data_IF_511983397974
#
_entry.id   IF_511983397974
#
_cell.length_a   1.000
_cell.length_b   1.000
_cell.length_c   1.000
_cell.angle_alpha   90.00
_cell.angle_beta   90.00
_cell.angle_gamma   90.00
#
_symmetry.space_group_name_H-M   'P 1'
#
loop_
_entity.id
_entity.type
_entity.pdbx_description
1 polymer ?
#
# COMPACT_ATOMS: atom_id res chain seq x y z
N UNK A 1 66.36 39.54 1.85
CA UNK A 1 65.51 39.89 0.65
C UNK A 1 65.17 38.82 -0.08
N UNK A 2 63.97 38.27 -0.10
CA UNK A 2 62.94 37.25 0.23
C UNK A 2 63.37 35.85 -0.74
N UNK A 3 62.98 34.69 -0.25
CA UNK A 3 62.35 33.45 -0.69
C UNK A 3 61.25 33.65 -1.37
N UNK A 4 61.36 33.13 -2.78
CA UNK A 4 60.01 32.54 -3.30
C UNK A 4 59.38 31.59 -3.00
N UNK A 5 58.40 31.55 -2.09
CA UNK A 5 57.71 30.10 -1.41
C UNK A 5 56.85 29.55 -2.71
N UNK A 6 57.17 28.64 -3.19
CA UNK A 6 56.40 27.86 -4.72
C UNK A 6 55.11 27.62 -4.19
N UNK A 7 54.35 27.98 -4.47
CA UNK A 7 52.81 27.63 -4.14
C UNK A 7 52.53 26.35 -4.42
N UNK A 8 51.49 25.23 -3.28
CA UNK A 8 50.79 24.23 -3.43
C UNK A 8 49.54 24.44 -4.16
N UNK A 9 49.07 23.75 -5.42
CA UNK A 9 47.86 23.76 -5.65
C UNK A 9 47.61 21.77 -5.27
N UNK A 10 47.22 21.59 -4.87
CA UNK A 10 46.49 20.70 -4.04
C UNK A 10 44.89 21.09 -3.96
N UNK A 11 44.43 21.08 -4.89
CA UNK A 11 42.97 21.63 -5.39
C UNK A 11 42.67 20.98 -6.57
N UNK A 12 41.24 20.38 -6.17
CA UNK A 12 40.62 19.45 -6.82
C UNK A 12 40.28 17.94 -8.19
N UNK A 13 40.67 17.60 -7.22
CA UNK A 13 40.79 16.02 -8.11
C UNK A 13 39.97 15.03 -7.72
N UNK A 14 38.84 15.27 -6.78
CA UNK A 14 38.61 14.13 -5.59
C UNK A 14 36.82 14.45 -6.04
N UNK A 15 35.85 15.16 -6.33
CA UNK A 15 34.67 15.34 -6.49
C UNK A 15 33.70 15.04 -7.38
N UNK A 16 34.45 14.00 -8.51
CA UNK A 16 33.26 13.80 -9.70
C UNK A 16 33.10 11.79 -10.04
N UNK A 17 33.40 11.44 -8.41
CA UNK A 17 32.95 10.00 -8.50
C UNK A 17 31.65 9.34 -7.61
N UNK A 18 30.75 10.01 -7.58
CA UNK A 18 29.81 10.14 -6.69
C UNK A 18 28.06 10.18 -7.39
N UNK A 19 28.29 10.45 -8.83
CA UNK A 19 26.82 11.13 -9.32
C UNK A 19 26.10 9.80 -10.43
N UNK A 20 26.88 8.84 -10.71
CA UNK A 20 26.98 8.02 -11.84
C UNK A 20 26.66 6.55 -11.27
N UNK A 21 26.40 6.23 -10.13
CA UNK A 21 25.62 4.88 -9.58
C UNK A 21 23.93 5.82 -9.80
N UNK A 22 23.54 6.00 -10.87
CA UNK A 22 22.02 6.02 -11.31
C UNK A 22 21.82 4.21 -11.13
N UNK A 23 21.48 4.40 -9.79
CA UNK A 23 20.78 2.84 -9.46
C UNK A 23 19.22 2.60 -10.65
N UNK A 24 19.63 2.15 -11.69
CA UNK A 24 18.33 1.81 -12.59
C UNK A 24 18.09 0.78 -11.78
N UNK A 25 17.13 1.19 -10.88
CA UNK A 25 15.85 0.13 -10.21
C UNK A 25 15.05 0.54 -11.17
N UNK A 26 14.82 -0.65 -11.41
CA UNK A 26 13.75 -0.75 -12.66
C UNK A 26 12.41 -0.52 -12.11
N UNK A 27 11.41 -0.02 -13.37
CA UNK A 27 10.07 -0.32 -12.90
C UNK A 27 9.42 -1.66 -12.76
N UNK A 28 10.51 -2.82 -12.28
CA UNK A 28 10.08 -4.22 -12.19
C UNK A 28 10.68 -4.82 -11.24
N UNK A 29 10.50 -4.68 -9.99
CA UNK A 29 11.29 -4.80 -9.08
C UNK A 29 9.69 -5.79 -8.66
N UNK A 30 10.01 -6.96 -8.59
CA UNK A 30 8.64 -8.02 -7.99
C UNK A 30 8.08 -7.50 -7.24
N UNK A 31 6.79 -7.05 -6.88
CA UNK A 31 6.27 -6.59 -5.36
C UNK A 31 6.21 -7.58 -4.80
N UNK A 32 6.27 -9.05 -4.89
CA UNK A 32 5.99 -9.79 -3.78
C UNK A 32 7.72 -10.20 -3.36
N UNK A 33 8.65 -9.63 -3.96
CA UNK A 33 10.02 -9.38 -3.36
C UNK A 33 10.28 -8.63 -2.57
N UNK A 34 10.17 -7.45 -2.87
CA UNK A 34 10.37 -5.99 -2.40
C UNK A 34 10.40 -5.95 -0.88
N UNK A 35 11.77 -5.40 -0.73
CA UNK A 35 11.56 -5.30 1.12
C UNK A 35 11.14 -4.33 1.53
N UNK A 36 10.26 -5.48 2.45
CA UNK A 36 9.20 -4.21 3.56
C UNK A 36 9.25 -5.00 4.74
N UNK A 37 8.72 -4.09 5.75
CA UNK A 37 8.14 -4.77 7.33
C UNK A 37 6.70 -5.83 7.22
N UNK A 38 6.93 -6.71 7.79
CA UNK A 38 5.63 -7.12 7.56
C UNK A 38 4.91 -6.47 8.55
N UNK A 39 3.58 -5.96 8.37
CA UNK A 39 2.59 -5.48 9.48
C UNK A 39 1.40 -6.29 10.17
N UNK A 40 0.98 -6.07 11.43
CA UNK A 40 0.26 -6.97 12.05
C UNK A 40 -1.09 -7.27 11.24
N UNK A 41 -1.80 -7.13 10.51
CA UNK A 41 -2.51 -6.81 9.63
C UNK A 41 -2.61 -7.73 8.73
N UNK A 42 -1.71 -8.73 8.28
CA UNK A 42 -1.26 -9.46 7.27
C UNK A 42 -1.94 -10.82 7.66
N UNK A 43 -1.35 -11.33 8.65
CA UNK A 43 -1.94 -12.60 9.12
C UNK A 43 -3.16 -12.36 10.70
N UNK A 44 -3.89 -11.42 10.23
CA UNK A 44 -4.58 -11.27 11.18
C UNK A 44 -5.69 -13.47 11.25
N UNK A 45 -6.05 -13.98 12.57
CA UNK A 45 -6.43 -14.93 11.80
C UNK A 45 -8.22 -14.36 12.11
N UNK A 46 -9.15 -14.85 10.87
CA UNK A 46 -10.33 -14.21 11.03
C UNK A 46 -11.21 -15.02 11.14
N UNK A 47 -10.77 -16.40 11.70
CA UNK A 47 -11.74 -17.40 11.80
C UNK A 47 -12.92 -17.46 12.81
N UNK A 48 -12.30 -16.67 13.88
CA UNK A 48 -13.35 -16.32 14.95
C UNK A 48 -13.76 -14.66 15.52
N UNK A 49 -13.64 -14.46 13.92
CA UNK A 49 -14.17 -12.73 13.98
C UNK A 49 -15.56 -13.19 13.93
N UNK A 50 -16.23 -11.54 14.87
CA UNK A 50 -17.72 -11.27 14.51
C UNK A 50 -17.97 -10.11 13.58
N UNK A 51 -18.90 -10.04 12.70
CA UNK A 51 -19.16 -8.97 11.96
C UNK A 51 -18.53 -7.39 12.12
N UNK A 52 -18.66 -6.71 13.67
CA UNK A 52 -18.10 -6.11 14.39
C UNK A 52 -16.47 -5.77 14.05
N UNK A 53 -15.71 -7.04 14.62
CA UNK A 53 -14.18 -7.25 14.61
C UNK A 53 -13.88 -7.39 12.93
N UNK A 54 -14.61 -7.78 12.33
CA UNK A 54 -14.08 -8.14 10.43
C UNK A 54 -14.49 -6.26 10.40
N UNK A 55 -15.36 -5.54 10.62
CA UNK A 55 -15.27 -4.39 9.74
C UNK A 55 -14.44 -3.50 10.44
N UNK A 56 -14.06 -3.75 12.10
CA UNK A 56 -13.16 -2.63 12.45
C UNK A 56 -11.20 -3.30 11.57
N UNK A 57 -11.08 -4.54 11.29
CA UNK A 57 -10.01 -4.95 10.26
C UNK A 57 -10.00 -4.30 9.00
N UNK A 58 -11.08 -4.35 8.41
CA UNK A 58 -11.57 -3.53 7.44
C UNK A 58 -11.32 -2.06 6.93
N UNK A 59 -12.09 -1.68 8.48
CA UNK A 59 -11.12 -0.17 8.72
C UNK A 59 -9.40 0.04 9.10
N UNK A 60 -8.97 -0.70 9.65
CA UNK A 60 -7.24 -0.89 9.53
C UNK A 60 -6.66 -1.12 8.28
N UNK A 61 -7.33 -1.87 7.92
CA UNK A 61 -6.68 -1.87 6.09
C UNK A 61 -6.90 -1.05 5.36
N UNK A 62 -8.44 -0.33 5.27
CA UNK A 62 -8.68 1.25 4.66
C UNK A 62 -7.63 2.26 5.07
N UNK A 63 -7.73 2.09 6.52
CA UNK A 63 -6.62 3.34 7.50
C UNK A 63 -5.01 3.07 6.53
N UNK A 64 -4.31 1.49 6.46
CA UNK A 64 -3.10 1.64 6.10
C UNK A 64 -3.01 1.61 4.27
N UNK A 65 -3.96 1.63 3.67
CA UNK A 65 -4.46 2.16 2.13
C UNK A 65 -4.08 3.06 2.05
N UNK A 66 -4.77 4.13 2.83
CA UNK A 66 -4.41 5.82 2.89
C UNK A 66 -2.94 6.02 3.39
N UNK A 67 -2.78 5.19 4.14
CA UNK A 67 -0.69 5.53 4.53
C UNK A 67 0.39 5.79 3.95
N UNK A 68 -0.21 3.80 3.28
CA UNK A 68 0.63 3.98 1.92
C UNK A 68 0.31 4.59 1.09
N UNK A 69 -0.47 5.04 0.45
CA UNK A 69 -1.27 6.19 -0.53
C UNK A 69 0.02 7.59 -0.27
N UNK A 70 -0.09 7.96 1.21
CA UNK A 70 0.19 9.34 1.92
C UNK A 70 1.84 9.16 1.49
N UNK A 71 2.22 7.79 1.60
CA UNK A 71 3.98 8.07 2.02
C UNK A 71 4.34 7.29 0.50
N UNK A 72 3.51 7.13 -0.98
CA UNK A 72 3.78 6.77 -2.15
C UNK A 72 4.66 5.37 -2.11
N UNK A 73 3.92 4.17 -0.79
CA UNK A 73 4.19 3.48 -0.34
C UNK A 73 3.45 2.22 -2.07
N UNK A 74 3.69 2.67 -3.03
CA UNK A 74 2.71 1.37 -3.56
C UNK A 74 3.00 -0.44 -3.45
N UNK A 75 4.17 -0.09 -2.81
CA UNK A 75 4.27 -1.93 -2.85
C UNK A 75 3.11 -2.42 -2.28
N UNK A 76 2.72 -1.45 -0.94
CA UNK A 76 1.78 -2.14 0.29
C UNK A 76 0.71 -2.07 -0.33
N UNK A 77 0.19 -1.70 -1.55
CA UNK A 77 -1.28 -2.07 -2.16
C UNK A 77 -1.78 -3.38 -2.59
N UNK A 78 -0.57 -4.23 -2.73
CA UNK A 78 -0.15 -5.90 -3.21
C UNK A 78 -0.83 -6.52 -1.96
N UNK A 79 -0.08 -6.23 -0.99
CA UNK A 79 -0.25 -6.68 0.64
C UNK A 79 -1.55 -6.49 1.08
N UNK A 80 -1.83 -5.27 1.35
CA UNK A 80 -3.68 -4.58 1.21
C UNK A 80 -4.45 -5.41 1.01
N UNK A 81 -4.79 -5.38 -1.03
CA UNK A 81 -5.68 -6.70 -1.29
C UNK A 81 -5.49 -7.96 -0.74
N UNK A 82 -3.89 -8.62 -0.50
CA UNK A 82 -4.31 -10.02 0.12
C UNK A 82 -4.85 -10.15 1.54
N UNK A 83 -4.63 -9.25 2.20
CA UNK A 83 -5.59 -9.03 3.62
C UNK A 83 -6.80 -8.27 3.88
N UNK A 84 -7.32 -7.47 2.55
CA UNK A 84 -8.71 -7.23 2.25
C UNK A 84 -9.50 -8.06 2.00
N UNK A 85 -9.27 -9.23 0.87
CA UNK A 85 -9.97 -10.19 -0.04
C UNK A 85 -10.60 -10.80 1.21
N UNK A 86 -9.49 -11.51 2.32
CA UNK A 86 -10.02 -12.75 3.18
C UNK A 86 -11.80 -12.13 3.76
N UNK A 87 -10.96 -10.87 4.76
CA UNK A 87 -11.84 -9.93 5.36
C UNK A 87 -13.37 -9.24 4.59
N UNK A 88 -12.89 -9.50 3.44
CA UNK A 88 -14.56 -8.67 2.43
C UNK A 88 -15.24 -10.71 2.56
N UNK A 89 -14.47 -11.93 2.14
CA UNK A 89 -15.15 -12.79 2.42
C UNK A 89 -15.71 -12.87 3.54
N UNK A 90 -14.83 -13.24 4.64
CA UNK A 90 -15.74 -13.30 6.15
C UNK A 90 -16.78 -12.52 6.37
N UNK A 91 -16.68 -11.49 5.70
CA UNK A 91 -18.35 -10.61 6.37
C UNK A 91 -19.29 -10.70 5.24
N UNK A 92 -19.28 -11.29 3.82
CA UNK A 92 -20.21 -11.67 2.88
C UNK A 92 -20.39 -12.95 3.95
N UNK A 93 -19.86 -14.13 4.32
CA UNK A 93 -20.65 -15.09 4.78
C UNK A 93 -20.92 -14.62 5.96
N UNK A 94 -20.91 -13.61 6.75
CA UNK A 94 -21.98 -13.10 8.00
C UNK A 94 -23.34 -12.38 7.75
N UNK A 95 -23.37 -11.97 6.10
CA UNK A 95 -24.43 -11.05 5.54
C UNK A 95 -25.29 -11.80 4.32
N UNK A 96 -26.02 -13.48 5.28
CA UNK A 96 -26.48 -14.08 3.88
C UNK A 96 -28.02 -13.05 4.12
N UNK A 97 -28.24 -12.75 2.81
CA UNK A 97 -30.11 -12.65 2.78
C UNK A 97 -29.97 -10.95 2.89
N UNK A 98 -28.75 -10.39 2.89
CA UNK A 98 -28.22 -8.63 2.84
C UNK A 98 -27.83 -8.83 1.57
N UNK A 99 -28.83 -8.52 0.38
CA UNK A 99 -28.43 -8.17 -0.88
C UNK A 99 -27.58 -7.03 -1.04
N UNK A 100 -27.72 -5.80 -0.43
CA UNK A 100 -27.33 -4.76 -0.69
C UNK A 100 -25.84 -4.89 0.00
N UNK A 101 -25.51 -5.38 1.47
CA UNK A 101 -24.33 -5.58 1.48
C UNK A 101 -23.21 -6.60 0.92
N UNK A 102 -23.78 -7.72 0.26
CA UNK A 102 -23.43 -8.18 -0.96
C UNK A 102 -23.17 -7.66 -2.04
N UNK A 103 -23.66 -6.66 -2.70
CA UNK A 103 -23.28 -6.10 -4.09
C UNK A 103 -22.04 -4.96 -3.53
N UNK A 104 -22.27 -4.54 -2.16
CA UNK A 104 -21.01 -3.80 -1.77
C UNK A 104 -19.81 -4.40 -1.75
N UNK A 105 -19.65 -5.71 -0.71
CA UNK A 105 -18.71 -6.33 -0.89
C UNK A 105 -18.43 -7.17 -2.58
N UNK A 106 -19.05 -7.12 -2.92
CA UNK A 106 -18.38 -7.83 -4.72
C UNK A 106 -17.48 -6.24 -5.10
N UNK A 107 -18.01 -5.22 -5.05
CA UNK A 107 -17.59 -3.99 -5.53
C UNK A 107 -16.54 -3.60 -4.97
N UNK A 108 -16.11 -4.10 -3.59
CA UNK A 108 -14.92 -3.52 -2.54
C UNK A 108 -14.06 -4.81 -3.12
N UNK A 109 -14.50 -6.10 -3.34
CA UNK A 109 -13.39 -7.12 -3.55
C UNK A 109 -12.90 -6.68 -5.20
N UNK A 110 -13.37 -6.00 -6.34
CA UNK A 110 -13.41 -5.62 -7.27
C UNK A 110 -12.32 -4.05 -7.38
N UNK A 111 -12.73 -3.67 -6.76
CA UNK A 111 -11.46 -2.85 -6.01
C UNK A 111 -9.99 -2.53 -5.35
N UNK A 112 -10.25 -3.90 -4.31
CA UNK A 112 -8.86 -4.26 -4.02
C UNK A 112 -7.95 -4.79 -5.06
N UNK A 113 -8.56 -5.88 -6.03
CA UNK A 113 -7.89 -6.50 -7.32
C UNK A 113 -6.94 -4.75 -8.24
N UNK A 114 -7.97 -3.86 -8.02
CA UNK A 114 -7.43 -2.38 -8.69
C UNK A 114 -6.50 -2.16 -8.41
N UNK A 115 -6.44 -1.98 -6.72
CA UNK A 115 -5.62 -1.26 -5.88
C UNK A 115 -4.21 -2.65 -5.94
N UNK A 116 -4.43 -3.77 -6.03
CA UNK A 116 -3.18 -4.62 -6.44
C UNK A 116 -2.44 -4.22 -7.28
N UNK A 117 -2.87 -3.92 -8.54
CA UNK A 117 -2.79 -3.55 -9.97
C UNK A 117 -2.15 -2.31 -9.63
N UNK A 118 -2.10 -1.39 -9.29
CA UNK A 118 -1.65 -0.25 -9.03
C UNK A 118 -0.73 -0.57 -8.13
N UNK A 119 -0.52 -0.85 -7.67
CA UNK A 119 0.64 -1.51 -7.00
C UNK A 119 1.79 -1.91 -7.52
N UNK A 120 1.63 -2.94 -8.65
CA UNK A 120 2.48 -3.44 -9.27
C UNK A 120 3.20 -2.71 -10.75
N UNK A 121 1.75 -1.55 -10.82
CA UNK A 121 2.14 -0.61 -11.91
C UNK A 121 2.86 0.52 -11.48
N UNK A 122 3.36 0.63 -10.00
CA UNK A 122 4.07 2.00 -9.25
C UNK A 122 2.99 2.96 -9.39
N UNK A 123 1.73 2.72 -9.79
CA UNK A 123 0.18 4.05 -9.54
C UNK A 123 0.19 4.40 -8.26
N UNK A 124 0.78 5.60 -7.67
CA UNK A 124 0.38 5.60 -6.79
C UNK A 124 -0.92 6.41 -6.71
N UNK A 125 -1.02 7.71 -7.54
CA UNK A 125 -2.19 8.53 -7.88
C UNK A 125 -3.35 7.96 -8.24
N UNK A 126 -3.10 6.34 -8.92
CA UNK A 126 -4.72 5.20 -8.81
C UNK A 126 -4.65 4.59 -7.38
N UNK A 127 -3.78 4.20 -6.45
CA UNK A 127 -3.67 4.04 -5.55
C UNK A 127 -4.52 5.09 -4.30
N UNK A 128 -4.09 6.54 -4.27
CA UNK A 128 -5.13 7.15 -3.90
C UNK A 128 -6.75 8.08 -3.91
N UNK A 129 -6.88 7.37 -5.55
CA UNK A 129 -8.27 7.45 -5.89
C UNK A 129 -8.91 6.22 -5.53
N UNK A 130 -8.72 4.82 -5.60
CA UNK A 130 -8.52 3.93 -5.04
C UNK A 130 -9.24 3.61 -3.14
N UNK A 131 -8.28 4.10 -2.77
CA UNK A 131 -8.60 4.55 -1.08
C UNK A 131 -9.44 4.83 -0.56
N UNK A 132 -9.85 5.84 -1.29
CA UNK A 132 -10.82 7.39 -1.21
C UNK A 132 -12.03 6.34 -1.59
N UNK A 133 -11.89 5.45 -2.37
CA UNK A 133 -13.14 4.79 -3.02
C UNK A 133 -13.35 3.70 -2.22
N UNK A 134 -12.57 2.96 -1.81
CA UNK A 134 -12.67 2.09 -0.55
C UNK A 134 -13.20 2.31 0.36
N UNK A 135 -12.43 3.66 1.50
CA UNK A 135 -13.00 4.22 2.07
C UNK A 135 -14.72 4.24 2.48
N UNK A 136 -15.33 5.09 1.15
CA UNK A 136 -16.72 5.39 1.05
C UNK A 136 -17.68 4.35 0.83
N UNK A 137 -16.88 2.99 0.47
CA UNK A 137 -17.97 2.24 0.32
C UNK A 137 -17.92 1.58 1.54
N UNK A 138 -16.52 1.28 2.63
CA UNK A 138 -16.93 0.68 3.43
C UNK A 138 -17.79 1.21 4.59
N UNK A 139 -17.73 2.86 5.17
CA UNK A 139 -18.65 3.66 5.86
C UNK A 139 -20.01 3.21 5.31
N UNK A 140 -20.08 2.58 3.43
CA UNK A 140 -21.97 2.45 3.44
C UNK A 140 -22.01 1.20 3.76
N UNK A 141 -20.95 0.01 3.73
CA UNK A 141 -21.09 -1.62 4.23
C UNK A 141 -21.76 -1.55 5.51
N UNK A 142 -20.71 -0.56 6.62
CA UNK A 142 -21.05 -0.27 7.86
C UNK A 142 -22.45 -0.22 8.00
N UNK A 143 -22.96 0.92 7.29
CA UNK A 143 -24.54 1.46 7.44
C UNK A 143 -25.62 0.09 6.79
N UNK A 144 -25.12 -0.87 5.90
CA UNK A 144 -25.80 -1.73 5.23
C UNK A 144 -26.12 -3.20 6.44
N UNK A 145 -24.67 -3.38 7.07
CA UNK A 145 -24.50 -4.69 8.61
C UNK A 145 -25.22 -3.82 9.47
N UNK A 146 -25.25 -2.87 10.01
CA UNK A 146 -25.54 -2.37 11.66
C UNK A 146 -27.05 -2.30 11.06
#
# INVERSE_FOLDING_TARGET
MPFPKLRLPLALASLLGLLLAGCSKSATDDIHAAPRDTQPWENADLSGYDTNQLLAHLDTLVNATQAAAAADQAVEFHHLEVAMTPTLDALAANAPGNFAALATIETLKSLAVKLHLAGHDGNVAQGVKLGDAIANLVDRLKKELG
#
